data_IF_626939034719
#
_entry.id   IF_626939034719
#
_cell.length_a   1.000
_cell.length_b   1.000
_cell.length_c   1.000
_cell.angle_alpha   90.00
_cell.angle_beta   90.00
_cell.angle_gamma   90.00
#
_symmetry.space_group_name_H-M   'P 1'
#
loop_
_entity.id
_entity.type
_entity.pdbx_description
1 polymer ?
#
# COMPACT_ATOMS: atom_id res chain seq x y z
N UNK A 1 -11.01 -15.02 -7.89
CA UNK A 1 -9.59 -14.60 -7.09
C UNK A 1 -9.26 -16.22 -6.12
N UNK A 2 -7.76 -16.89 -6.30
CA UNK A 2 -7.35 -17.85 -5.60
C UNK A 2 -7.17 -17.19 -3.73
N UNK A 3 -7.81 -18.24 -3.15
CA UNK A 3 -7.68 -18.28 -1.50
C UNK A 3 -6.23 -17.69 -0.78
N UNK A 4 -4.70 -17.94 -1.62
CA UNK A 4 -4.02 -17.26 -1.41
C UNK A 4 -3.91 -15.43 -1.28
N UNK A 5 -4.35 -14.82 -2.19
CA UNK A 5 -4.56 -13.62 -2.10
C UNK A 5 -5.78 -13.33 -0.98
N UNK A 6 -7.15 -13.61 -0.47
CA UNK A 6 -7.41 -13.05 0.10
C UNK A 6 -6.72 -13.49 1.57
N UNK A 7 -5.87 -14.14 1.84
CA UNK A 7 -5.06 -13.90 3.04
C UNK A 7 -3.79 -13.38 3.00
N UNK A 8 -3.47 -12.73 2.01
CA UNK A 8 -2.22 -12.16 1.71
C UNK A 8 -2.73 -10.87 1.94
N UNK A 9 -3.87 -10.06 1.28
CA UNK A 9 -4.39 -8.90 1.75
C UNK A 9 -4.80 -8.49 2.93
N UNK A 10 -5.24 -9.58 3.85
CA UNK A 10 -5.65 -9.60 5.09
C UNK A 10 -4.15 -9.32 5.95
N UNK A 11 -2.75 -10.17 5.66
CA UNK A 11 -1.83 -9.96 5.86
C UNK A 11 -1.45 -8.60 5.87
N UNK A 12 -1.67 -7.86 4.77
CA UNK A 12 -0.91 -6.64 4.64
C UNK A 12 -2.18 -5.67 5.52
N UNK A 13 -3.23 -5.49 5.55
CA UNK A 13 -3.59 -4.50 6.46
C UNK A 13 -3.37 -5.09 8.31
N UNK A 14 -2.86 -5.97 8.34
CA UNK A 14 -2.59 -6.31 9.83
C UNK A 14 -1.05 -5.45 9.66
N UNK A 15 0.02 -6.32 8.22
CA UNK A 15 1.11 -5.62 9.09
C UNK A 15 1.06 -4.40 8.88
N UNK A 16 0.62 -3.24 8.24
CA UNK A 16 0.65 -1.86 7.96
C UNK A 16 -0.30 -1.23 9.43
N UNK A 17 -1.07 -1.78 9.74
CA UNK A 17 -1.47 -1.49 11.72
C UNK A 17 -0.41 -1.49 12.63
N UNK A 18 0.28 -2.85 12.64
CA UNK A 18 1.59 -3.07 13.08
C UNK A 18 2.40 -2.20 12.88
N UNK A 19 2.77 -1.60 11.95
CA UNK A 19 3.82 -0.61 11.59
C UNK A 19 3.76 0.64 11.90
N UNK A 20 2.33 1.25 11.59
CA UNK A 20 1.90 2.34 12.19
C UNK A 20 1.84 2.69 14.00
N UNK A 21 1.75 0.90 14.48
CA UNK A 21 2.05 1.06 15.98
C UNK A 21 3.62 1.42 16.24
N UNK A 22 4.36 1.08 15.66
CA UNK A 22 6.01 0.84 15.60
C UNK A 22 6.52 1.70 16.46
N UNK A 23 7.04 2.06 17.34
CA UNK A 23 7.90 3.00 18.18
C UNK A 23 8.81 3.64 17.11
N UNK A 24 9.67 2.65 16.28
CA UNK A 24 10.71 3.02 15.55
C UNK A 24 10.24 3.67 14.30
N UNK A 25 9.22 3.96 14.06
CA UNK A 25 8.88 4.50 12.54
C UNK A 25 8.12 6.24 13.16
N UNK A 26 7.10 5.65 13.98
CA UNK A 26 6.19 6.90 14.05
C UNK A 26 6.57 7.74 15.86
N UNK A 27 7.40 7.12 16.82
CA UNK A 27 7.41 7.82 17.75
C UNK A 27 7.55 9.09 18.10
N UNK A 28 7.10 9.99 18.23
CA UNK A 28 7.50 11.20 18.74
C UNK A 28 6.93 12.27 17.32
N UNK A 29 5.88 11.67 16.08
CA UNK A 29 5.91 12.59 15.51
C UNK A 29 4.29 13.13 15.86
N UNK A 30 4.34 14.15 15.94
CA UNK A 30 3.05 15.23 16.26
C UNK A 30 2.01 15.13 15.32
N UNK A 31 1.43 14.08 14.11
CA UNK A 31 1.07 14.44 13.20
C UNK A 31 -0.57 13.48 13.48
N UNK A 32 -1.44 13.87 13.44
CA UNK A 32 -3.01 12.88 13.29
C UNK A 32 -3.46 12.82 11.72
N UNK A 33 -2.84 13.58 11.08
CA UNK A 33 -2.83 13.64 9.02
C UNK A 33 -2.73 12.56 8.93
N UNK A 34 -4.25 11.99 7.60
CA UNK A 34 -4.30 11.21 7.18
C UNK A 34 -4.04 11.79 5.63
N UNK A 35 -2.98 10.69 4.92
CA UNK A 35 -2.58 11.49 3.11
C UNK A 35 -2.32 9.97 2.72
N UNK A 36 -3.09 10.09 1.60
CA UNK A 36 -3.48 9.18 0.95
C UNK A 36 -2.87 9.65 -0.67
N UNK A 37 -1.26 9.11 -0.43
CA UNK A 37 -0.63 9.53 -1.54
C UNK A 37 -0.54 8.90 -2.98
N UNK A 38 -1.44 7.64 -3.19
CA UNK A 38 -1.69 6.98 -4.55
C UNK A 38 -2.68 7.76 -5.05
N UNK A 39 -2.56 8.21 -6.32
CA UNK A 39 -3.30 8.88 -7.27
C UNK A 39 -4.69 7.82 -7.45
N UNK A 40 -4.11 6.17 -7.58
CA UNK A 40 -5.27 5.75 -8.31
C UNK A 40 -6.76 6.03 -7.40
N UNK A 41 -7.55 5.62 -8.42
CA UNK A 41 -9.45 5.78 -8.46
C UNK A 41 -10.01 4.85 -7.39
N UNK A 42 -9.34 4.13 -6.59
CA UNK A 42 -9.75 2.44 -6.01
C UNK A 42 -10.70 2.67 -5.40
N UNK A 43 -11.24 3.75 -4.35
CA UNK A 43 -12.53 4.47 -3.88
C UNK A 43 -13.74 3.87 -4.79
N UNK A 44 -13.11 4.15 -6.06
CA UNK A 44 -14.85 4.98 -7.18
C UNK A 44 -14.55 3.46 -7.56
N UNK A 45 -13.73 2.87 -8.35
CA UNK A 45 -13.33 1.59 -9.23
C UNK A 45 -13.60 0.50 -8.38
N UNK A 46 -13.86 0.43 -7.23
CA UNK A 46 -14.49 -0.85 -6.42
C UNK A 46 -15.25 -0.32 -5.69
N UNK A 47 -16.28 0.26 -6.05
CA UNK A 47 -17.73 0.42 -5.70
C UNK A 47 -18.40 -0.96 -6.10
N UNK A 48 -19.54 -1.33 -5.27
CA UNK A 48 -20.25 -2.76 -5.71
C UNK A 48 -20.70 -3.34 -7.05
N UNK A 49 -20.56 -1.84 -8.07
CA UNK A 49 -21.34 -2.02 -9.11
C UNK A 49 -20.47 -2.04 -10.12
N UNK A 50 -19.07 -1.82 -10.24
CA UNK A 50 -18.19 -1.80 -11.02
C UNK A 50 -17.65 -3.26 -11.86
N UNK A 51 -16.58 -2.90 -12.48
CA UNK A 51 -16.31 -4.18 -13.09
C UNK A 51 -14.68 -4.64 -12.32
N UNK A 52 -14.69 -5.58 -11.73
CA UNK A 52 -14.01 -6.38 -10.98
C UNK A 52 -12.41 -5.94 -11.49
N UNK A 53 -12.40 -6.14 -12.65
CA UNK A 53 -11.21 -6.12 -13.42
C UNK A 53 -10.48 -4.38 -13.37
N UNK A 54 -11.22 -3.61 -13.15
CA UNK A 54 -10.96 -2.06 -12.65
C UNK A 54 -10.49 -2.06 -11.16
N UNK A 55 -11.64 -2.55 -10.64
CA UNK A 55 -10.89 -2.42 -8.97
C UNK A 55 -9.47 -2.94 -8.46
N UNK A 56 -9.48 -4.04 -9.28
CA UNK A 56 -8.31 -4.53 -9.15
C UNK A 56 -6.93 -4.09 -9.78
N UNK A 57 -7.09 -3.46 -11.06
CA UNK A 57 -6.02 -2.70 -11.17
C UNK A 57 -5.64 -1.38 -10.91
N UNK A 58 -6.28 -0.92 -10.14
CA UNK A 58 -6.24 0.35 -9.51
C UNK A 58 -5.81 -0.28 -7.73
N UNK A 59 -6.39 -1.20 -7.37
CA UNK A 59 -5.36 -1.70 -6.48
C UNK A 59 -4.20 -2.13 -6.89
N UNK A 60 -3.56 -2.65 -7.68
CA UNK A 60 -2.19 -2.95 -8.16
C UNK A 60 -1.62 -1.75 -8.29
N UNK A 61 -2.09 -0.77 -8.93
CA UNK A 61 -1.59 0.78 -8.92
C UNK A 61 -1.34 1.52 -7.48
N UNK A 62 -2.11 1.20 -6.57
CA UNK A 62 -2.21 1.67 -4.93
C UNK A 62 -0.55 1.23 -4.81
N UNK A 63 -0.68 -0.33 -4.40
CA UNK A 63 0.26 -1.57 -4.29
C UNK A 63 1.96 -1.13 -4.64
N UNK A 64 1.44 -0.96 -6.25
CA UNK A 64 2.69 -0.33 -6.92
C UNK A 64 3.40 0.92 -6.33
N UNK A 65 2.53 1.93 -6.03
CA UNK A 65 2.96 3.40 -5.48
C UNK A 65 3.80 3.34 -4.24
N UNK A 66 2.97 2.73 -3.33
CA UNK A 66 3.73 2.30 -1.96
C UNK A 66 5.00 1.17 -1.80
N UNK A 67 4.64 0.89 -2.59
CA UNK A 67 6.04 -0.03 -2.65
C UNK A 67 7.37 0.96 -2.87
N UNK A 68 6.90 1.64 -4.16
CA UNK A 68 7.82 2.38 -4.87
C UNK A 68 8.39 3.75 -4.17
N UNK A 69 7.71 4.25 -3.24
CA UNK A 69 7.30 5.18 -1.94
C UNK A 69 8.45 4.61 -0.92
N UNK A 70 8.08 3.37 -0.33
CA UNK A 70 8.84 2.62 0.77
C UNK A 70 10.20 2.44 0.34
N UNK A 71 10.82 2.20 -1.13
CA UNK A 71 12.13 1.96 -1.59
C UNK A 71 12.21 3.36 -1.87
N UNK A 72 12.27 4.83 -2.43
CA UNK A 72 12.39 5.69 -2.13
C UNK A 72 13.11 6.22 -0.89
N UNK A 73 11.80 6.17 -0.40
CA UNK A 73 11.99 6.41 1.40
C UNK A 73 13.42 6.11 1.89
N UNK A 74 13.85 4.78 2.22
CA UNK A 74 15.32 3.75 2.18
C UNK A 74 16.35 4.50 1.65
N UNK A 75 15.92 5.07 0.47
CA UNK A 75 17.44 5.45 0.01
C UNK A 75 17.77 7.38 0.55
N UNK A 76 16.76 7.75 1.39
CA UNK A 76 16.56 9.01 2.27
C UNK A 76 17.96 8.81 3.37
N UNK A 77 18.56 10.32 3.72
CA UNK A 77 18.84 9.79 4.83
C UNK A 77 18.08 9.50 6.30
N UNK A 78 18.08 8.19 6.51
CA UNK A 78 17.95 7.89 7.62
C UNK A 78 18.62 8.06 9.17
N UNK A 79 17.48 8.56 10.38
CA UNK A 79 17.91 8.61 11.34
C UNK A 79 18.55 7.25 12.32
N UNK A 80 17.56 6.43 11.68
CA UNK A 80 18.05 4.63 12.15
C UNK A 80 17.77 3.52 11.03
N UNK A 81 18.97 3.36 9.70
CA UNK A 81 18.59 2.94 9.15
C UNK A 81 18.43 1.61 9.12
N UNK A 82 18.97 0.57 10.22
CA UNK A 82 18.60 -0.25 10.49
C UNK A 82 17.52 -0.95 11.02
N UNK A 83 17.07 0.05 12.06
CA UNK A 83 15.05 -0.36 12.42
C UNK A 83 14.55 -0.18 11.66
N UNK A 84 14.56 0.78 10.41
CA UNK A 84 13.21 1.40 9.74
C UNK A 84 13.44 0.43 8.77
N UNK A 85 14.60 -0.10 8.24
CA UNK A 85 14.75 -1.26 7.27
C UNK A 85 13.66 -2.16 7.94
N UNK A 86 14.00 -2.88 8.99
CA UNK A 86 14.01 -4.13 9.35
C UNK A 86 12.08 -3.75 9.81
N UNK A 87 11.49 -2.29 10.18
CA UNK A 87 10.02 -2.61 10.30
C UNK A 87 9.04 -2.17 9.09
N UNK A 88 10.04 -1.71 8.18
CA UNK A 88 9.26 -1.55 6.58
C UNK A 88 9.36 -2.90 5.80
N UNK A 89 10.27 -3.44 6.21
CA UNK A 89 10.52 -4.77 5.36
C UNK A 89 8.87 -6.00 5.25
N UNK A 90 8.58 -6.48 6.03
CA UNK A 90 7.41 -7.47 6.15
C UNK A 90 6.31 -6.03 5.61
N UNK A 91 6.34 -5.28 5.62
CA UNK A 91 5.30 -4.54 4.32
C UNK A 91 5.55 -4.87 2.77
N UNK A 92 6.63 -4.74 2.49
CA UNK A 92 7.00 -4.51 1.17
C UNK A 92 7.15 -5.79 0.57
N UNK A 93 7.71 -7.44 1.99
CA UNK A 93 7.25 -8.01 1.46
C UNK A 93 6.00 -8.15 1.03
N UNK A 94 4.81 -8.13 1.69
CA UNK A 94 3.62 -8.38 1.62
C UNK A 94 3.32 -7.90 0.38
N UNK A 95 3.51 -6.78 -0.16
CA UNK A 95 3.29 -5.75 -1.38
C UNK A 95 3.56 -7.17 -2.51
N UNK A 96 4.67 -7.35 -2.35
CA UNK A 96 5.67 -7.80 -3.24
C UNK A 96 4.77 -9.36 -3.47
N UNK A 97 4.83 -9.73 -2.54
CA UNK A 97 3.62 -10.95 -2.52
C UNK A 97 2.50 -10.55 -3.29
N UNK A 98 1.67 -9.78 -3.44
CA UNK A 98 0.69 -9.56 -3.68
C UNK A 98 0.63 -9.11 -5.28
N UNK A 99 1.48 -8.05 -5.32
CA UNK A 99 1.89 -7.78 -7.28
C UNK A 99 2.17 -9.14 -7.82
N UNK A 100 3.06 -9.98 -7.11
CA UNK A 100 3.17 -11.69 -8.24
C UNK A 100 2.31 -12.08 -7.82
N UNK A 101 1.56 -12.54 -6.89
CA UNK A 101 0.51 -13.36 -6.89
C UNK A 101 -1.05 -13.00 -7.38
N UNK A 102 -0.76 -12.21 -7.35
CA UNK A 102 -2.42 -11.48 -7.33
C UNK A 102 -2.82 -10.76 -8.20
N UNK A 103 -2.07 -10.43 -9.09
CA UNK A 103 -2.41 -9.44 -10.34
C UNK A 103 -2.76 -10.39 -11.48
N UNK A 104 -3.80 -9.41 -12.37
CA UNK A 104 -4.31 -10.09 -13.15
C UNK A 104 -3.72 -10.31 -14.62
N UNK A 105 -2.96 -11.18 -14.91
CA UNK A 105 -2.60 -11.34 -16.25
C UNK A 105 -3.61 -11.87 -17.36
N UNK A 106 -3.75 -11.18 -18.36
CA UNK A 106 -4.16 -12.07 -19.13
C UNK A 106 -2.98 -12.06 -20.24
N UNK A 107 -2.38 -11.45 -20.70
CA UNK A 107 -0.94 -11.23 -21.61
C UNK A 107 -0.53 -10.03 -20.95
N UNK A 108 0.75 -10.30 -21.04
CA UNK A 108 2.22 -9.88 -21.27
C UNK A 108 2.39 -8.31 -20.81
N UNK A 109 1.08 -7.24 -20.59
CA UNK A 109 1.50 -5.78 -19.89
C UNK A 109 2.04 -5.39 -18.65
N UNK A 110 3.32 -5.44 -19.19
CA UNK A 110 3.76 -5.00 -17.43
C UNK A 110 3.07 -3.59 -17.33
N UNK A 111 2.29 -3.79 -15.65
CA UNK A 111 1.27 -2.99 -14.93
C UNK A 111 2.82 -1.68 -14.63
N UNK A 112 3.71 -1.37 -15.26
CA UNK A 112 5.05 -0.26 -14.65
C UNK A 112 3.97 1.26 -15.43
N UNK A 113 2.73 1.48 -14.41
CA UNK A 113 3.34 2.45 -14.93
C UNK A 113 3.94 2.90 -14.22
N UNK A 114 5.53 3.97 -14.22
CA UNK A 114 6.52 4.72 -13.60
C UNK A 114 5.92 5.37 -12.51
N UNK A 115 5.89 5.24 -11.22
CA UNK A 115 5.65 6.21 -9.95
C UNK A 115 6.59 7.19 -10.04
N UNK A 116 6.07 7.84 -10.24
CA UNK A 116 7.60 9.32 -10.13
C UNK A 116 8.08 9.58 -8.75
N UNK A 117 8.53 8.62 -8.19
CA UNK A 117 8.77 8.61 -6.79
C UNK A 117 9.74 9.95 -6.18
N UNK A 118 10.43 10.01 -7.59
CA UNK A 118 12.02 11.40 -7.16
C UNK A 118 11.49 12.71 -6.87
N UNK A 119 9.57 12.83 -6.42
CA UNK A 119 9.47 14.06 -5.72
C UNK A 119 8.46 13.56 -4.20
N UNK A 120 8.42 12.55 -4.11
CA UNK A 120 7.95 11.84 -2.63
C UNK A 120 8.95 12.90 -1.18
N UNK A 121 10.01 12.63 -1.62
CA UNK A 121 10.88 12.94 0.09
C UNK A 121 12.10 13.80 -0.43
N UNK A 122 12.05 15.10 1.16
CA UNK A 122 12.92 15.49 0.70
C UNK A 122 14.40 15.52 1.45
N UNK A 123 14.76 16.39 1.67
CA UNK A 123 16.10 16.30 2.02
C UNK A 123 16.67 16.02 3.87
N UNK A 124 15.27 16.63 4.49
CA UNK A 124 15.06 16.73 6.00
C UNK A 124 14.55 15.18 6.11
N UNK A 125 15.28 14.35 7.37
CA UNK A 125 15.15 13.22 7.72
C UNK A 125 13.96 13.15 8.44
N UNK A 126 14.00 14.33 9.43
CA UNK A 126 12.67 14.39 10.44
C UNK A 126 11.24 14.75 9.52
N UNK A 127 11.45 15.37 8.45
CA UNK A 127 9.83 15.93 7.52
C UNK A 127 9.62 14.35 6.53
N UNK A 128 10.98 13.60 6.21
CA UNK A 128 10.09 12.86 5.36
C UNK A 128 9.41 11.58 6.77
N UNK A 129 9.96 11.54 7.92
CA UNK A 129 9.70 10.43 8.82
C UNK A 129 8.14 11.15 9.27
N UNK A 130 7.93 12.42 9.16
CA UNK A 130 6.58 12.84 9.34
C UNK A 130 5.65 12.74 8.52
N UNK A 131 5.96 12.91 6.93
CA UNK A 131 5.28 12.25 5.57
C UNK A 131 5.07 11.13 5.78
N UNK A 132 6.07 10.32 5.72
CA UNK A 132 5.85 8.76 6.11
C UNK A 132 4.97 8.44 6.74
N UNK A 133 4.68 8.99 8.21
CA UNK A 133 4.06 8.60 8.78
C UNK A 133 2.20 9.06 8.61
N UNK A 134 2.22 10.38 8.14
CA UNK A 134 1.02 10.88 7.64
C UNK A 134 0.35 10.07 6.03
N UNK A 135 1.55 9.07 5.70
CA UNK A 135 1.05 8.44 4.20
C UNK A 135 0.77 7.34 4.61
N UNK A 136 1.23 5.97 5.52
CA UNK A 136 1.40 5.31 6.87
C UNK A 136 -0.45 4.97 6.95
N UNK A 137 -0.41 6.12 7.16
CA UNK A 137 -2.13 6.26 7.64
C UNK A 137 -3.27 6.37 6.44
N UNK A 138 -2.64 7.15 5.63
CA UNK A 138 -3.58 6.93 4.34
C UNK A 138 -3.57 5.61 3.63
N UNK A 139 -2.68 4.67 3.89
CA UNK A 139 -2.69 3.53 3.53
C UNK A 139 -2.86 2.46 4.35
N UNK A 140 -2.91 2.54 5.68
CA UNK A 140 -3.78 1.99 6.17
C UNK A 140 -5.55 2.31 5.61
N UNK A 141 -5.95 3.26 5.48
CA UNK A 141 -7.41 3.23 5.16
C UNK A 141 -7.53 2.88 3.84
N UNK A 142 -6.59 3.34 2.61
CA UNK A 142 -6.92 2.43 1.91
C UNK A 142 -6.85 0.28 1.82
N UNK A 143 -5.67 -0.09 2.63
CA UNK A 143 -5.87 -1.31 2.68
C UNK A 143 -7.16 -1.96 3.46
N UNK A 144 -7.65 -1.35 4.41
CA UNK A 144 -9.41 -1.44 5.11
C UNK A 144 -10.38 -1.57 3.28
N UNK A 145 -9.92 -0.57 2.48
CA UNK A 145 -10.90 -0.52 1.35
C UNK A 145 -10.74 -1.46 0.48
N UNK A 146 -9.36 -2.24 0.09
CA UNK A 146 -9.01 -3.24 -0.68
C UNK A 146 -9.53 -4.44 0.16
N UNK A 147 -9.33 -4.28 2.04
CA UNK A 147 -9.87 -6.28 2.30
C UNK A 147 -11.01 -6.14 1.86
N UNK A 148 -11.98 -4.68 2.16
CA UNK A 148 -13.70 -4.80 1.75
C UNK A 148 -13.98 -5.14 0.80
N UNK A 149 -13.09 -4.65 -0.48
CA UNK A 149 -13.35 -4.65 -1.86
C UNK A 149 -13.19 -6.69 -2.09
N UNK A 150 -12.02 -6.98 -1.40
CA UNK A 150 -11.57 -8.68 -1.77
C UNK A 150 -12.34 -9.05 -1.16
N UNK A 151 -13.07 -8.47 -0.34
CA UNK A 151 -14.34 -9.33 0.63
C UNK A 151 -15.51 -10.02 -0.29
N UNK A 152 -16.35 -9.00 -0.88
CA UNK A 152 -17.44 -8.79 -1.82
C UNK A 152 -16.71 -9.64 -3.32
N UNK A 153 -15.69 -9.47 -3.62
CA UNK A 153 -14.82 -10.34 -4.44
C UNK A 153 -14.96 -11.76 -4.29
N UNK A 154 -14.68 -11.70 -3.21
CA UNK A 154 -14.54 -13.45 -2.56
C UNK A 154 -16.05 -14.31 -2.26
N UNK A 155 -16.93 -13.35 -2.02
CA UNK A 155 -18.07 -13.74 -1.21
C UNK A 155 -19.29 -14.13 -2.77
N UNK A 156 -18.50 -13.92 -4.15
CA UNK A 156 -19.51 -13.62 -5.01
C UNK A 156 -20.58 -12.74 -5.01
N UNK A 157 -21.09 -11.90 -3.91
CA UNK A 157 -21.83 -10.84 -3.72
C UNK A 157 -21.74 -10.13 -4.98
N UNK A 158 -21.04 -9.87 -5.54
CA UNK A 158 -21.15 -9.25 -7.18
C UNK A 158 -22.37 -9.54 -8.01
N UNK A 159 -22.54 -11.14 -7.92
CA UNK A 159 -22.97 -11.81 -8.89
C UNK A 159 -24.52 -11.40 -8.59
N UNK A 160 -25.09 -11.28 -7.65
CA UNK A 160 -26.35 -10.90 -6.97
C UNK A 160 -27.46 -9.62 -7.78
#
# INVERSE_FOLDING_TARGET
MCANCSSLYKSLLTSIAQLRSNKELCYGIPSDRVVVGSQADTVLACAPSLPQSECLKNIMKDLAYYAAAFESYLETPLQNPVNTTAVLKPVQDTIQSLRKNCSLKPNGENDSSEVNTAKIWGNESFNNRLEMCDMLRGFYVRAITINRAMGYISSGDYRK
#
